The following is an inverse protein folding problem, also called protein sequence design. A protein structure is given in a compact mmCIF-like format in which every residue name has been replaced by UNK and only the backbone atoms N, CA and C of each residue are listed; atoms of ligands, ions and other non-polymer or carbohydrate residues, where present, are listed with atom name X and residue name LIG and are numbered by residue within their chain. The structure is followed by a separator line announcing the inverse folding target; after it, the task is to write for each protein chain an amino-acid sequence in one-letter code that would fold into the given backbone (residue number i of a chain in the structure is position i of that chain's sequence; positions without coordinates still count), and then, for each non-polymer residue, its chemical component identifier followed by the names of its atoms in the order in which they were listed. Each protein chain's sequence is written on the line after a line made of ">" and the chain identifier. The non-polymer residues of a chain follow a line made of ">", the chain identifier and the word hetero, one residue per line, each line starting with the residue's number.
data_IF_489099898770
#
_entry.id   IF_489099898770
#
_cell.length_a   1.000
_cell.length_b   1.000
_cell.length_c   1.000
_cell.angle_alpha   90.00
_cell.angle_beta   90.00
_cell.angle_gamma   90.00
#
_symmetry.space_group_name_H-M   'P 1'
#
loop_
_entity.id
_entity.type
_entity.pdbx_description
1 polymer ?
#
# COMPACT_ATOMS: atom_id res chain seq x y z
N UNK A 1 20.99 -6.26 5.83
CA UNK A 1 20.16 -5.40 5.39
C UNK A 1 18.54 -5.68 4.89
N UNK A 2 17.82 -5.60 5.65
CA UNK A 2 16.16 -5.95 4.53
C UNK A 2 15.86 -4.39 4.25
N UNK A 3 15.61 -4.56 3.05
CA UNK A 3 15.08 -3.29 2.09
C UNK A 3 13.42 -3.54 1.53
N UNK A 4 12.69 -2.54 1.83
CA UNK A 4 11.21 -2.62 1.60
C UNK A 4 10.84 -1.03 0.58
N UNK A 5 9.88 -1.11 -0.21
CA UNK A 5 9.36 -0.12 -0.19
C UNK A 5 8.17 0.05 0.36
N UNK A 6 8.42 1.55 0.95
CA UNK A 6 7.15 1.83 1.74
C UNK A 6 6.31 3.74 1.03
N UNK A 7 4.80 3.44 1.04
CA UNK A 7 4.04 4.32 0.28
C UNK A 7 3.53 4.72 1.41
N UNK A 8 2.96 5.97 1.52
CA UNK A 8 2.29 6.87 2.58
C UNK A 8 0.60 7.10 1.65
N UNK A 9 -0.08 6.91 1.98
CA UNK A 9 -1.15 7.58 1.74
C UNK A 9 -2.19 8.28 2.62
N UNK A 10 -1.92 9.38 2.66
CA UNK A 10 -2.90 10.17 3.76
C UNK A 10 -4.50 10.18 3.17
N UNK A 11 -4.62 10.25 1.99
CA UNK A 11 -6.01 10.19 1.05
C UNK A 11 -6.68 9.17 -0.04
N UNK A 12 -7.67 9.19 0.13
CA UNK A 12 -8.25 8.33 -1.65
C UNK A 12 -7.57 8.54 -2.72
N UNK A 13 -7.48 9.60 -2.90
CA UNK A 13 -6.18 9.58 -4.42
C UNK A 13 -5.35 9.51 -4.07
N UNK A 14 -4.52 10.17 -3.45
CA UNK A 14 -2.97 8.99 -3.11
C UNK A 14 -3.06 7.76 -2.80
N UNK A 15 -4.27 6.44 -2.77
CA UNK A 15 -4.55 5.44 -1.92
C UNK A 15 -4.63 4.88 -3.78
N UNK A 16 -5.19 5.38 -4.83
CA UNK A 16 -4.83 5.28 -5.96
C UNK A 16 -3.50 5.57 -6.83
N UNK A 17 -3.11 6.17 -6.68
CA UNK A 17 -1.38 6.63 -7.00
C UNK A 17 -0.67 5.88 -5.94
N UNK A 18 -0.58 4.97 -5.05
CA UNK A 18 -0.20 4.22 -4.35
C UNK A 18 -0.08 2.44 -4.92
N UNK A 19 -1.74 2.62 -5.36
CA UNK A 19 -1.72 1.32 -6.01
C UNK A 19 -1.05 1.23 -7.52
N UNK A 20 -1.14 1.96 -8.12
CA UNK A 20 -0.26 2.33 -9.28
C UNK A 20 1.25 1.84 -9.06
N UNK A 21 1.84 2.40 -7.85
CA UNK A 21 2.81 2.97 -7.83
C UNK A 21 3.33 0.85 -7.30
N UNK A 22 2.39 0.53 -6.42
CA UNK A 22 2.60 -0.75 -6.48
C UNK A 22 2.67 -1.89 -7.41
N UNK A 23 2.06 -1.62 -8.64
CA UNK A 23 1.50 -2.42 -9.73
C UNK A 23 2.99 -1.85 -10.71
N UNK A 24 3.11 -1.37 -10.67
CA UNK A 24 4.33 -0.74 -11.56
C UNK A 24 6.15 -1.50 -10.77
N UNK A 25 6.24 -0.73 -9.79
CA UNK A 25 6.74 -1.94 -8.87
C UNK A 25 7.07 -3.46 -8.81
N UNK A 26 5.92 -3.94 -9.02
CA UNK A 26 6.15 -5.58 -9.98
C UNK A 26 5.96 -5.78 -11.03
N UNK A 27 5.22 -4.91 -11.99
CA UNK A 27 6.08 -5.10 -13.64
C UNK A 27 7.63 -5.08 -13.50
N UNK A 28 7.90 -3.79 -13.32
CA UNK A 28 9.12 -3.99 -12.64
C UNK A 28 9.99 -5.23 -12.23
N UNK A 29 9.43 -6.16 -11.61
CA UNK A 29 9.86 -7.47 -11.19
C UNK A 29 10.95 -7.37 -9.60
N UNK A 30 10.24 -6.40 -8.98
CA UNK A 30 10.75 -5.95 -7.55
C UNK A 30 11.00 -7.31 -6.70
N UNK A 31 12.24 -7.54 -6.28
CA UNK A 31 12.25 -8.85 -5.38
C UNK A 31 11.57 -8.45 -3.51
N UNK A 32 11.47 -7.37 -3.56
CA UNK A 32 11.98 -6.66 -2.48
C UNK A 32 9.92 -6.34 -1.67
N UNK A 33 10.00 -6.55 -0.59
CA UNK A 33 8.51 -6.62 0.37
C UNK A 33 8.17 -5.05 0.12
N UNK A 34 6.82 -4.63 -0.44
CA UNK A 34 6.01 -3.36 -0.61
C UNK A 34 5.14 -3.10 0.61
N UNK A 35 4.87 -2.03 1.48
CA UNK A 35 5.23 -1.72 2.34
C UNK A 35 3.30 -0.74 2.25
N UNK A 36 2.52 -0.63 2.04
CA UNK A 36 1.57 0.73 1.96
C UNK A 36 1.14 1.18 3.41
N UNK A 37 1.69 2.52 3.85
CA UNK A 37 0.67 3.28 5.55
C UNK A 37 -0.03 3.91 4.60
N UNK A 38 -1.58 3.57 5.48
CA UNK A 38 -2.69 4.10 5.13
C UNK A 38 -3.32 5.18 6.64
N UNK A 39 -3.54 6.09 6.33
CA UNK A 39 -4.11 6.75 7.12
C UNK A 39 -5.22 6.99 8.00
N UNK A 40 -5.96 6.13 9.20
CA UNK A 40 -6.91 6.36 9.49
C UNK A 40 -8.03 6.55 8.74
N UNK A 41 -8.18 8.20 8.43
CA UNK A 41 -9.04 9.13 8.61
C UNK A 41 -9.61 8.75 6.68
N UNK A 42 -8.51 7.69 5.72
CA UNK A 42 -9.49 7.86 4.77
C UNK A 42 -9.96 6.25 3.95
N UNK A 43 -11.45 6.31 4.52
CA UNK A 43 -11.56 5.15 4.48
C UNK A 43 -13.39 5.12 3.64
N UNK A 44 -12.72 5.73 2.54
CA UNK A 44 -14.12 5.88 1.50
C UNK A 44 -14.34 4.68 0.81
N UNK A 45 -13.21 4.19 -0.18
CA UNK A 45 -13.54 2.46 -0.87
C UNK A 45 -12.02 2.45 -1.94
N UNK A 46 -11.47 3.47 -1.51
CA UNK A 46 -9.59 3.14 -2.60
C UNK A 46 -8.87 1.81 -1.55
N UNK A 47 -9.20 2.39 -0.32
CA UNK A 47 -8.59 1.20 0.79
C UNK A 47 -8.53 -0.02 0.33
N UNK A 48 -10.14 -0.82 0.04
CA UNK A 48 -10.76 -1.88 0.16
C UNK A 48 -9.92 -2.48 -1.16
N UNK A 49 -9.87 -2.08 -2.40
CA UNK A 49 -9.61 -2.13 -3.34
C UNK A 49 -7.60 -2.64 -3.15
N UNK A 50 -6.85 -1.41 -2.28
CA UNK A 50 -5.74 -1.19 -2.14
C UNK A 50 -5.33 -2.61 -1.63
N UNK A 51 -6.39 -3.14 -0.71
CA UNK A 51 -5.91 -3.94 0.54
C UNK A 51 -6.42 -5.37 0.35
N UNK A 52 -7.46 -5.00 -1.01
CA UNK A 52 -7.55 -6.61 -1.48
C UNK A 52 -6.22 -7.24 -2.50
N UNK A 53 -6.02 -6.19 -3.44
CA UNK A 53 -4.99 -6.59 -4.31
C UNK A 53 -3.31 -6.60 -3.22
N UNK A 54 -3.37 -6.26 -2.10
CA UNK A 54 -1.93 -6.34 -1.45
C UNK A 54 -2.46 -7.73 -0.56
N UNK A 55 -3.53 -7.62 -0.43
CA UNK A 55 -3.67 -8.93 0.67
C UNK A 55 -3.74 -10.68 -0.89
N UNK A 56 -4.06 -9.98 -1.68
CA UNK A 56 -3.71 -10.87 -3.03
C UNK A 56 -2.47 -11.58 -3.52
N UNK A 57 -1.95 -10.55 -2.49
CA UNK A 57 -0.45 -10.29 -3.24
C UNK A 57 0.67 -11.76 -2.10
N UNK A 58 -0.10 -11.95 -1.64
CA UNK A 58 0.33 -13.15 -0.01
C UNK A 58 1.91 -12.64 0.85
N UNK A 59 2.13 -11.48 0.34
CA UNK A 59 4.17 -10.53 0.83
C UNK A 59 3.05 -9.02 1.53
N UNK A 60 2.64 -8.53 1.63
CA UNK A 60 2.54 -7.21 2.30
C UNK A 60 1.73 -6.78 3.31
N UNK A 61 2.23 -6.99 4.16
CA UNK A 61 1.88 -5.65 5.49
C UNK A 61 1.01 -4.80 5.13
N UNK A 62 -0.05 -4.38 5.77
CA UNK A 62 -0.48 -2.77 5.70
C UNK A 62 -0.19 -2.42 7.01
N UNK A 63 0.04 -1.09 7.74
CA UNK A 63 0.11 -0.92 9.02
C UNK A 63 -1.01 0.70 9.33
N UNK A 64 -1.70 -0.08 9.77
CA UNK A 64 -2.47 1.18 10.18
C UNK A 64 -1.89 2.61 10.83
N UNK A 65 -1.91 3.63 10.40
CA UNK A 65 -1.20 4.19 11.56
C UNK A 65 -2.31 4.73 12.35
N UNK A 66 -2.71 4.24 13.68
CA UNK A 66 -3.63 4.27 14.98
C UNK A 66 -2.92 5.90 15.46
N UNK A 67 -3.34 7.04 15.36
CA UNK A 67 -3.43 8.25 16.17
C UNK A 67 -4.41 7.54 17.16
N UNK A 68 -3.20 7.85 18.83
CA UNK A 68 -3.62 7.84 19.82
C UNK A 68 -4.96 8.28 20.28
#
# INVERSE_FOLDING_TARGET
>A
MSQAWITLATNDNYAQGALVLVHSLRTAGTTRKIHCLISNQSASNSRSTLMMFLLSMSSTATIPITSS
#
